data_IF_255580989277
#
_entry.id   IF_255580989277
#
_cell.length_a   1.000
_cell.length_b   1.000
_cell.length_c   1.000
_cell.angle_alpha   90.00
_cell.angle_beta   90.00
_cell.angle_gamma   90.00
#
_symmetry.space_group_name_H-M   'P 1'
#
loop_
_entity.id
_entity.type
_entity.pdbx_description
1 polymer ?
#
# COMPACT_ATOMS: atom_id res chain seq x y z
N UNK A 1 -0.48 -0.88 10.93
CA UNK A 1 0.65 -0.75 10.56
C UNK A 1 -0.21 -0.77 8.94
N UNK A 2 -1.29 -2.07 8.58
CA UNK A 2 -1.67 -2.46 7.18
C UNK A 2 -2.70 -1.27 7.00
N UNK A 3 -3.70 -1.11 8.04
CA UNK A 3 -4.42 0.35 8.02
C UNK A 3 -4.24 1.72 7.24
N UNK A 4 -3.00 1.74 8.12
CA UNK A 4 -2.40 3.35 7.76
C UNK A 4 -1.69 3.53 6.44
N UNK A 5 -1.54 1.95 5.86
CA UNK A 5 -0.78 1.90 4.33
C UNK A 5 -2.13 1.96 3.54
N UNK A 6 -3.33 1.70 3.83
CA UNK A 6 -4.44 2.10 3.06
C UNK A 6 -4.59 3.35 2.59
N UNK A 7 -4.33 3.96 3.88
CA UNK A 7 -4.48 6.12 4.05
C UNK A 7 -3.77 6.23 3.21
N UNK A 8 -2.56 5.90 2.66
CA UNK A 8 -1.70 6.68 1.66
C UNK A 8 -2.01 6.24 0.47
N UNK A 9 -3.41 5.53 0.06
CA UNK A 9 -3.53 4.98 -1.58
C UNK A 9 -4.03 6.41 -1.92
N UNK A 10 -3.79 7.10 -3.40
CA UNK A 10 -4.66 8.20 -3.82
C UNK A 10 -5.87 8.12 -3.88
N UNK A 11 -7.09 8.89 -4.59
CA UNK A 11 -8.52 8.70 -4.73
C UNK A 11 -8.44 7.52 -5.53
N UNK A 12 -7.82 7.16 -6.02
CA UNK A 12 -7.89 5.58 -6.58
C UNK A 12 -8.09 4.51 -6.72
N UNK A 13 -7.63 4.80 -4.99
CA UNK A 13 -6.57 3.41 -4.35
C UNK A 13 -5.31 2.89 -4.71
N UNK A 14 -3.98 3.91 -5.77
CA UNK A 14 -3.24 3.31 -6.58
C UNK A 14 -1.97 3.83 -5.60
N UNK A 15 -0.65 3.34 -5.23
CA UNK A 15 0.65 3.41 -4.72
C UNK A 15 1.63 3.68 -5.58
N UNK A 16 2.56 4.48 -5.01
CA UNK A 16 3.90 4.16 -5.41
C UNK A 16 4.80 3.89 -4.95
N UNK A 17 5.82 3.54 -5.16
CA UNK A 17 7.08 2.69 -4.82
C UNK A 17 7.19 3.19 -3.05
N UNK A 18 7.09 4.46 -2.74
CA UNK A 18 7.78 4.78 -1.39
C UNK A 18 7.03 6.79 -1.02
N UNK A 19 6.84 6.91 -0.12
CA UNK A 19 6.14 7.68 0.82
C UNK A 19 7.02 8.44 1.41
N UNK A 20 7.07 9.93 1.37
CA UNK A 20 7.81 10.98 2.03
C UNK A 20 7.30 10.97 3.48
N UNK A 21 7.95 11.74 4.92
CA UNK A 21 7.48 12.00 5.86
C UNK A 21 6.59 12.94 5.24
N UNK A 22 6.59 14.00 4.44
CA UNK A 22 5.20 14.55 4.20
C UNK A 22 3.62 13.65 3.69
N UNK A 23 3.93 12.91 3.62
CA UNK A 23 2.89 11.87 2.91
C UNK A 23 3.24 11.87 1.57
N UNK A 24 3.67 12.55 0.69
CA UNK A 24 3.94 12.29 -0.69
C UNK A 24 4.39 10.88 -1.04
N UNK A 25 3.66 11.03 -2.22
CA UNK A 25 3.76 9.13 -3.00
C UNK A 25 5.28 9.64 -3.65
N UNK A 26 6.34 8.56 -4.21
CA UNK A 26 7.56 9.35 -4.65
C UNK A 26 8.14 8.04 -5.06
N UNK A 27 8.80 7.85 -6.41
CA UNK A 27 9.54 6.99 -6.99
C UNK A 27 8.13 6.79 -8.33
N UNK A 28 8.39 5.67 -8.64
CA UNK A 28 7.54 5.11 -9.77
C UNK A 28 5.96 4.76 -9.28
N UNK A 29 5.18 5.34 -10.12
CA UNK A 29 3.86 5.68 -10.04
C UNK A 29 3.24 5.39 -11.37
N UNK A 30 1.96 4.37 -11.27
CA UNK A 30 1.48 3.30 -9.84
C UNK A 30 2.92 2.40 -9.91
N UNK A 31 2.91 1.98 -9.03
CA UNK A 31 4.12 0.86 -8.35
C UNK A 31 3.27 -0.78 -8.28
N UNK A 32 3.49 -1.60 -9.43
CA UNK A 32 2.86 -2.75 -9.04
C UNK A 32 3.26 -3.83 -8.01
N UNK A 33 4.83 -3.63 -7.92
CA UNK A 33 5.34 -4.49 -6.70
C UNK A 33 4.61 -4.15 -5.47
N UNK A 34 4.07 -2.36 -5.11
CA UNK A 34 3.28 -2.28 -3.95
C UNK A 34 2.39 -2.67 -3.26
N UNK A 35 1.54 -2.86 -4.99
CA UNK A 35 0.09 -3.34 -4.66
C UNK A 35 0.21 -4.99 -4.72
N UNK A 36 1.09 -5.51 -5.20
CA UNK A 36 0.93 -7.24 -4.86
C UNK A 36 1.82 -7.32 -3.55
N UNK A 37 2.75 -6.63 -3.02
CA UNK A 37 2.96 -6.84 -1.32
C UNK A 37 1.39 -6.61 -0.68
N UNK A 38 0.71 -5.83 -0.93
CA UNK A 38 -0.54 -5.18 -0.27
C UNK A 38 -1.49 -5.58 -0.56
N UNK A 39 -2.02 -6.49 -1.54
CA UNK A 39 -2.67 -7.65 -1.63
C UNK A 39 -2.27 -9.03 -0.57
N UNK A 40 -0.93 -9.17 -0.98
CA UNK A 40 -0.07 -10.39 -0.18
C UNK A 40 -0.30 -10.19 1.33
N UNK A 41 0.04 -8.82 2.07
CA UNK A 41 -0.53 -8.56 3.27
C UNK A 41 -1.90 -9.00 3.58
N UNK A 42 -2.83 -8.62 2.62
CA UNK A 42 -4.24 -8.55 3.54
C UNK A 42 -4.72 -10.31 3.32
N UNK A 43 -3.91 -10.72 2.08
CA UNK A 43 -4.21 -12.09 2.49
C UNK A 43 -4.10 -12.90 3.72
N UNK A 44 -3.01 -12.68 4.21
CA UNK A 44 -1.93 -13.40 5.22
C UNK A 44 -2.54 -12.67 6.61
N UNK A 45 -3.27 -11.55 6.51
CA UNK A 45 -3.85 -11.24 7.53
C UNK A 45 -5.12 -11.56 8.26
N UNK A 46 -6.06 -11.76 6.97
CA UNK A 46 -7.36 -12.99 6.60
C UNK A 46 -6.69 -13.93 7.18
N UNK A 47 -6.02 -14.89 7.01
CA UNK A 47 -5.16 -16.17 7.14
C UNK A 47 -5.27 -16.54 8.79
N UNK A 48 -4.93 -15.33 9.64
CA UNK A 48 -4.03 -15.27 10.95
C UNK A 48 -5.14 -14.93 11.56
N UNK A 49 -6.09 -14.11 11.16
CA UNK A 49 -7.37 -13.19 12.30
C UNK A 49 -8.62 -13.67 12.14
N UNK A 50 -8.92 -14.34 10.75
CA UNK A 50 -10.23 -15.65 10.52
C UNK A 50 -9.98 -16.89 11.38
#
# INVERSE_FOLDING_TARGET
>A
MFEQTIGYGNHLGLFAEQIAKTGEQMGNFPQAFTHLALISAAFNLDRVLG
#
